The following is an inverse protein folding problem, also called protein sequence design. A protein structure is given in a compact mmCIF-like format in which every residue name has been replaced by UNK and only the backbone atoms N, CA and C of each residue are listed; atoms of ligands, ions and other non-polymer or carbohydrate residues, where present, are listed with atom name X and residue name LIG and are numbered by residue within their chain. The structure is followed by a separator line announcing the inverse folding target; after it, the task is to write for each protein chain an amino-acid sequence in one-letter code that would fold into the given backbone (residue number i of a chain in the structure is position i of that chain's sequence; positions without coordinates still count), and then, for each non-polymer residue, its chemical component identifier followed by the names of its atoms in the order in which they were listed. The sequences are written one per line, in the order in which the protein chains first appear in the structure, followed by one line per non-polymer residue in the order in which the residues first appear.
data_IF_641926752035
#
_entry.id   IF_641926752035
#
_cell.length_a   1.000
_cell.length_b   1.000
_cell.length_c   1.000
_cell.angle_alpha   90.00
_cell.angle_beta   90.00
_cell.angle_gamma   90.00
#
_symmetry.space_group_name_H-M   'P 1'
#
loop_
_entity.id
_entity.type
_entity.pdbx_description
1 polymer ?
#
# COMPACT_ATOMS: atom_id res chain seq x y z
N UNK A 1 4.07 19.47 -11.65
CA UNK A 1 5.12 19.73 -11.98
C UNK A 1 5.84 18.21 -11.68
N UNK A 2 6.04 17.52 -13.31
CA UNK A 2 6.64 16.49 -13.06
C UNK A 2 8.09 16.00 -12.85
N UNK A 3 8.95 16.94 -12.35
CA UNK A 3 10.28 17.51 -11.95
C UNK A 3 10.23 17.19 -10.56
N UNK A 4 9.30 17.85 -9.54
CA UNK A 4 9.15 17.65 -8.17
C UNK A 4 8.00 16.34 -8.06
N UNK A 5 7.00 15.87 -8.69
CA UNK A 5 6.58 14.32 -8.37
C UNK A 5 7.74 13.41 -8.65
N UNK A 6 8.70 13.24 -9.37
CA UNK A 6 10.10 12.43 -9.46
C UNK A 6 10.78 12.53 -8.27
N UNK A 7 10.70 13.36 -8.01
CA UNK A 7 12.02 13.67 -6.58
C UNK A 7 11.06 13.07 -5.49
N UNK A 8 9.79 13.30 -4.97
CA UNK A 8 9.12 13.25 -4.14
C UNK A 8 9.77 11.44 -4.37
N UNK A 9 9.27 10.86 -5.15
CA UNK A 9 9.14 9.58 -5.40
C UNK A 9 10.21 8.63 -4.97
N UNK A 10 11.47 9.51 -5.86
CA UNK A 10 12.73 8.92 -5.71
C UNK A 10 13.21 9.06 -4.21
N UNK A 11 12.64 9.59 -3.59
CA UNK A 11 12.74 10.05 -1.87
C UNK A 11 12.40 9.02 -1.59
N UNK A 12 10.89 9.02 -1.47
CA UNK A 12 10.19 7.59 -0.75
C UNK A 12 10.62 6.09 -0.99
N UNK A 13 11.01 6.42 -2.46
CA UNK A 13 11.36 4.80 -2.61
C UNK A 13 13.18 4.57 -1.79
N UNK A 14 13.83 5.62 -1.55
CA UNK A 14 14.27 5.52 -0.83
C UNK A 14 14.18 4.98 0.58
N UNK A 15 13.63 5.98 1.17
CA UNK A 15 12.76 5.66 2.82
C UNK A 15 12.68 4.52 2.70
N UNK A 16 11.84 3.76 1.66
CA UNK A 16 11.17 2.26 2.10
C UNK A 16 12.15 1.38 1.77
N UNK A 17 13.40 1.25 0.71
CA UNK A 17 14.34 0.25 1.15
C UNK A 17 15.24 0.65 2.19
N UNK A 18 15.41 1.72 3.17
CA UNK A 18 15.86 2.08 4.27
C UNK A 18 15.15 0.91 5.61
N UNK A 19 13.73 0.96 5.24
CA UNK A 19 12.71 -0.15 5.95
C UNK A 19 13.38 -1.66 6.08
N UNK A 20 13.22 -1.56 4.21
CA UNK A 20 13.66 -2.97 3.93
C UNK A 20 14.77 -3.03 4.81
N UNK A 21 15.72 -2.71 4.85
CA UNK A 21 17.50 -2.77 5.30
C UNK A 21 17.12 -2.87 6.94
N UNK A 22 16.18 -2.56 7.70
CA UNK A 22 16.04 -2.27 8.62
C UNK A 22 15.13 -3.64 9.64
N UNK A 23 14.57 -4.46 8.23
CA UNK A 23 14.31 -6.16 8.50
C UNK A 23 16.07 -6.65 8.84
N UNK A 24 16.59 -6.66 8.08
CA UNK A 24 17.82 -7.47 8.00
C UNK A 24 18.43 -7.27 9.28
N UNK A 25 18.10 -5.90 10.09
CA UNK A 25 18.73 -5.92 11.34
C UNK A 25 17.87 -6.59 12.52
N UNK A 26 16.71 -6.64 12.24
CA UNK A 26 15.60 -7.44 13.18
C UNK A 26 16.02 -8.67 13.03
N UNK A 27 16.05 -9.65 11.78
CA UNK A 27 16.49 -11.04 11.49
C UNK A 27 17.68 -11.59 11.74
N UNK A 28 18.30 -10.90 13.15
CA UNK A 28 19.59 -11.31 13.28
C UNK A 28 19.58 -12.00 15.17
N UNK A 29 17.95 -11.27 15.08
CA UNK A 29 17.78 -11.68 16.38
C UNK A 29 17.32 -13.55 15.98
N UNK A 30 17.25 -14.44 17.28
CA UNK A 30 16.73 -15.57 17.19
C UNK A 30 15.39 -15.88 18.32
N UNK A 31 14.67 -16.76 17.50
CA UNK A 31 13.24 -17.08 17.96
C UNK A 31 13.42 -16.77 19.53
N UNK A 32 14.07 -17.53 20.01
CA UNK A 32 14.14 -17.59 21.58
C UNK A 32 14.37 -16.05 22.00
N UNK A 33 15.92 -15.25 21.50
CA UNK A 33 15.48 -13.99 22.01
C UNK A 33 14.73 -12.85 21.72
N UNK A 34 13.76 -13.41 20.90
CA UNK A 34 12.64 -12.15 20.85
C UNK A 34 11.09 -12.91 21.37
N UNK A 35 11.41 -14.46 22.37
CA UNK A 35 10.18 -14.84 22.52
C UNK A 35 10.38 -13.75 24.45
N UNK A 36 12.05 -14.08 24.94
CA UNK A 36 11.96 -13.21 25.86
C UNK A 36 11.53 -12.15 26.66
N UNK A 37 10.83 -11.45 25.02
CA UNK A 37 10.60 -9.92 25.59
C UNK A 37 8.87 -9.66 25.07
N UNK A 38 9.05 -10.42 23.92
CA UNK A 38 7.45 -10.55 23.13
C UNK A 38 6.03 -10.08 24.21
N UNK A 39 6.21 -10.85 25.23
CA UNK A 39 5.44 -10.40 26.52
C UNK A 39 5.24 -8.85 26.63
N UNK A 40 5.81 -8.45 26.93
CA UNK A 40 6.38 -6.85 26.93
C UNK A 40 5.83 -5.87 26.20
N UNK A 41 6.11 -6.59 24.71
CA UNK A 41 5.14 -6.15 23.54
C UNK A 41 3.41 -5.74 23.27
N UNK A 42 2.96 -5.44 24.22
CA UNK A 42 1.40 -5.58 24.54
C UNK A 42 1.22 -5.03 23.12
N UNK A 43 -0.09 -5.28 22.57
CA UNK A 43 -0.91 -4.55 21.54
C UNK A 43 0.28 -4.22 19.96
N UNK A 44 1.38 -4.71 19.70
CA UNK A 44 2.35 -4.45 18.75
C UNK A 44 1.97 -5.53 17.70
N UNK A 45 0.43 -5.37 17.31
CA UNK A 45 0.18 -6.11 15.73
C UNK A 45 0.57 -4.97 14.58
N UNK A 46 0.99 -5.12 13.68
CA UNK A 46 1.17 -4.59 12.38
C UNK A 46 -0.08 -4.25 11.87
N UNK A 47 -1.80 -5.35 12.29
CA UNK A 47 -2.60 -4.78 11.97
C UNK A 47 -3.43 -3.61 12.72
N UNK A 48 -3.02 -3.33 14.14
CA UNK A 48 -2.89 -2.02 14.50
C UNK A 48 -1.84 -1.03 14.83
N UNK A 49 -0.99 -1.09 13.58
CA UNK A 49 -0.34 0.01 13.18
C UNK A 49 -1.20 1.12 12.54
N UNK A 50 -1.76 2.20 13.12
CA UNK A 50 -2.09 3.62 12.83
C UNK A 50 -1.31 4.47 11.23
N UNK A 51 0.01 4.13 11.68
CA UNK A 51 0.78 4.82 10.51
C UNK A 51 0.94 4.08 9.59
N UNK A 52 1.19 3.14 9.34
CA UNK A 52 0.94 1.58 8.29
C UNK A 52 -0.55 2.32 7.65
N UNK A 53 -1.40 2.05 8.11
CA UNK A 53 -3.41 2.28 8.00
C UNK A 53 -3.17 3.66 7.65
N UNK A 54 -2.55 4.71 7.89
CA UNK A 54 -2.40 6.12 7.27
C UNK A 54 -1.74 6.17 6.24
N UNK A 55 -0.42 5.17 5.85
CA UNK A 55 0.21 4.94 4.87
C UNK A 55 -0.62 4.48 3.70
N UNK A 56 -1.50 3.46 4.00
CA UNK A 56 -2.14 2.69 2.90
C UNK A 56 -3.47 3.68 2.43
N UNK A 57 -4.18 4.54 3.47
CA UNK A 57 -4.87 5.19 3.03
C UNK A 57 -4.58 6.50 1.88
N UNK A 58 -3.70 6.78 2.42
CA UNK A 58 -2.84 7.95 1.50
C UNK A 58 -2.07 7.02 0.10
N UNK A 59 -1.66 5.89 -0.14
CA UNK A 59 -1.77 5.38 -1.37
C UNK A 59 -2.95 5.22 -2.41
N UNK A 60 -4.63 5.17 -1.44
CA UNK A 60 -5.51 4.85 -2.39
C UNK A 60 -5.94 3.38 -1.78
N UNK A 61 -5.80 2.97 -0.69
CA UNK A 61 -5.77 1.17 -0.37
C UNK A 61 -7.23 2.42 0.55
N UNK A 62 -8.54 1.35 0.56
CA UNK A 62 -9.43 2.06 1.03
C UNK A 62 -10.02 0.52 1.83
N UNK A 63 -9.98 -0.34 1.50
CA UNK A 63 -10.32 -1.78 1.98
C UNK A 63 -9.32 -2.34 2.87
N UNK A 64 -9.87 -3.29 3.51
CA UNK A 64 -8.62 -4.36 4.32
C UNK A 64 -8.68 -6.00 4.01
N UNK A 65 -9.83 -5.95 2.68
CA UNK A 65 -9.81 -7.67 2.06
C UNK A 65 -8.60 -7.60 1.77
N UNK A 66 -8.03 -8.75 2.26
CA UNK A 66 -6.91 -10.06 1.63
C UNK A 66 -7.86 -10.87 0.89
N UNK A 67 -7.11 -11.31 -0.67
CA UNK A 67 -7.92 -12.02 -1.60
C UNK A 67 -8.99 -13.45 -0.66
N UNK A 68 -10.07 -13.32 -0.71
CA UNK A 68 -10.80 -14.73 0.05
C UNK A 68 -11.58 -13.59 1.20
N UNK A 69 -11.41 -12.34 1.66
CA UNK A 69 -12.62 -11.67 2.01
C UNK A 69 -13.87 -11.70 2.08
N UNK A 70 -14.87 -12.34 2.10
CA UNK A 70 -16.18 -12.94 1.81
C UNK A 70 -17.06 -10.67 1.82
N UNK A 71 -17.79 -11.29 0.91
CA UNK A 71 -18.48 -9.42 0.87
C UNK A 71 -19.11 -9.40 2.14
N UNK A 72 -18.94 -8.03 2.33
CA UNK A 72 -19.00 -7.47 4.27
C UNK A 72 -18.48 -7.79 5.12
N UNK A 73 -17.55 -9.11 4.86
CA UNK A 73 -16.61 -8.83 6.05
C UNK A 73 -15.39 -7.82 6.29
N UNK A 74 -15.30 -7.13 5.40
CA UNK A 74 -14.49 -5.70 5.37
C UNK A 74 -13.80 -4.92 6.55
N UNK A 75 -13.21 -5.18 7.43
CA UNK A 75 -13.26 -4.56 8.61
C UNK A 75 -12.70 -3.41 8.26
N UNK A 76 -13.21 -2.11 8.42
CA UNK A 76 -12.79 -0.89 7.94
C UNK A 76 -11.86 -0.55 8.62
N UNK A 77 -10.72 0.17 7.57
CA UNK A 77 -9.12 0.35 8.21
C UNK A 77 -8.67 0.91 9.34
N UNK A 78 -10.30 1.51 9.91
CA UNK A 78 -9.72 2.60 11.13
C UNK A 78 -10.44 1.70 12.51
N UNK A 79 -10.99 1.04 12.09
CA UNK A 79 -11.77 0.25 12.98
C UNK A 79 -11.35 -0.55 14.50
N UNK A 80 -10.10 -0.89 14.15
CA UNK A 80 -9.28 -0.95 15.61
C UNK A 80 -8.64 -0.14 15.97
N UNK A 81 -8.72 1.06 15.77
CA UNK A 81 -8.15 2.47 16.30
C UNK A 81 -9.08 2.80 17.37
N UNK A 82 -8.84 2.86 18.36
CA UNK A 82 -9.44 3.76 19.36
C UNK A 82 -10.41 4.65 19.14
N UNK A 83 -11.49 4.66 18.70
CA UNK A 83 -12.70 5.79 18.41
C UNK A 83 -12.41 7.39 19.24
N UNK A 84 -12.43 8.00 17.78
CA UNK A 84 -12.10 9.65 18.34
C UNK A 84 -10.09 9.81 18.70
N UNK A 85 -9.38 9.01 18.89
CA UNK A 85 -8.47 9.22 19.09
C UNK A 85 -7.39 9.57 17.73
N UNK A 86 -6.24 10.67 18.03
CA UNK A 86 -5.30 11.73 17.13
C UNK A 86 -5.34 10.10 16.10
N UNK A 87 -4.98 8.89 16.44
CA UNK A 87 -4.45 7.85 15.62
C UNK A 87 -5.54 7.48 14.74
N UNK A 88 -6.31 7.22 14.75
CA UNK A 88 -7.92 7.47 14.29
C UNK A 88 -8.01 8.43 13.24
N UNK A 89 -8.43 9.10 13.93
CA UNK A 89 -8.78 10.43 13.36
C UNK A 89 -7.77 11.20 11.84
N UNK A 90 -6.46 10.68 12.26
CA UNK A 90 -5.77 10.78 10.93
C UNK A 90 -6.15 9.71 10.11
N UNK A 91 -6.17 8.59 9.97
CA UNK A 91 -6.42 7.63 9.35
C UNK A 91 -7.82 8.07 8.41
N UNK A 92 -8.79 8.41 8.94
CA UNK A 92 -10.18 8.46 8.57
C UNK A 92 -9.79 9.69 7.63
N UNK A 93 -9.22 11.17 7.98
CA UNK A 93 -9.12 12.01 7.03
C UNK A 93 -8.22 11.69 6.03
N UNK A 94 -6.91 10.87 6.31
CA UNK A 94 -6.51 10.29 4.88
C UNK A 94 -7.14 9.27 3.84
N UNK A 95 -8.35 8.55 4.41
CA UNK A 95 -8.83 7.94 3.99
C UNK A 95 -10.18 8.74 2.64
N UNK A 96 -10.30 10.24 3.56
CA UNK A 96 -11.80 11.01 2.75
C UNK A 96 -11.08 11.97 2.16
N UNK A 97 -9.87 11.82 1.89
CA UNK A 97 -9.22 12.65 0.53
C UNK A 97 -8.61 11.87 -1.08
N UNK A 98 -8.17 12.61 -2.07
CA UNK A 98 -7.63 11.73 -2.72
C UNK A 98 -6.29 11.62 -2.59
N UNK A 99 -6.16 10.08 -2.96
CA UNK A 99 -4.76 9.59 -2.63
C UNK A 99 -3.67 10.08 -3.70
N UNK A 100 -3.00 9.33 -3.77
CA UNK A 100 -1.64 9.42 -4.48
C UNK A 100 -2.14 9.30 -5.80
N UNK A 101 -2.57 7.64 -5.98
CA UNK A 101 -3.46 6.94 -7.20
C UNK A 101 -4.31 8.16 -7.49
N UNK A 102 -5.26 8.94 -6.94
CA UNK A 102 -6.45 9.97 -7.75
C UNK A 102 -5.58 11.64 -8.24
N UNK A 103 -4.51 11.32 -7.49
CA UNK A 103 -3.50 12.60 -7.70
C UNK A 103 -2.40 12.27 -9.54
N UNK A 104 -2.34 10.83 -9.51
CA UNK A 104 -1.67 10.36 -10.62
C UNK A 104 -2.57 10.34 -11.71
N UNK A 105 -3.52 10.45 -11.72
CA UNK A 105 -4.45 10.43 -12.93
C UNK A 105 -5.34 12.05 -13.22
N UNK A 106 -5.10 12.52 -11.94
CA UNK A 106 -5.68 14.11 -12.22
C UNK A 106 -4.01 14.60 -12.93
N UNK A 107 -2.85 14.22 -12.97
CA UNK A 107 -1.70 15.09 -13.01
C UNK A 107 -1.40 14.56 -14.95
N UNK A 108 -1.83 13.46 -14.98
CA UNK A 108 -2.10 12.73 -16.19
C UNK A 108 -2.91 13.29 -17.18
N UNK A 109 -4.31 13.93 -16.63
CA UNK A 109 -5.52 14.60 -17.45
C UNK A 109 -4.76 15.78 -17.63
N UNK A 110 -4.33 16.48 -16.68
CA UNK A 110 -3.79 17.91 -17.02
C UNK A 110 -2.50 17.84 -18.01
N UNK A 111 -1.72 16.38 -18.11
CA UNK A 111 -0.79 16.77 -18.77
C UNK A 111 -1.57 16.61 -20.91
N UNK A 112 -2.93 16.46 -20.78
CA UNK A 112 -3.65 16.04 -21.89
C UNK A 112 -4.13 14.82 -22.22
N UNK A 113 -3.51 13.83 -21.15
CA UNK A 113 -4.20 12.46 -21.96
C UNK A 113 -5.72 12.32 -21.19
N UNK A 114 -6.41 11.69 -22.22
CA UNK A 114 -7.87 11.90 -21.85
C UNK A 114 -8.74 10.70 -20.91
N UNK A 115 -8.30 11.01 -19.85
CA UNK A 115 -8.73 10.01 -18.67
C UNK A 115 -10.33 9.91 -18.46
N UNK A 116 -10.89 8.71 -18.50
CA UNK A 116 -12.06 9.06 -18.05
C UNK A 116 -12.60 9.57 -17.13
N UNK A 117 -14.05 10.57 -17.56
CA UNK A 117 -14.37 11.47 -16.54
C UNK A 117 -15.01 10.87 -15.11
N UNK A 118 -15.73 9.35 -15.33
CA UNK A 118 -16.02 8.55 -13.77
C UNK A 118 -14.09 8.06 -12.97
N UNK A 119 -13.22 8.35 -13.68
CA UNK A 119 -12.21 8.01 -13.38
C UNK A 119 -11.66 8.75 -12.26
N UNK A 120 -11.91 10.15 -12.71
CA UNK A 120 -11.30 11.61 -12.02
C UNK A 120 -12.54 11.53 -11.31
N UNK A 121 -13.65 11.51 -11.24
CA UNK A 121 -14.67 12.24 -10.19
C UNK A 121 -14.55 10.78 -8.80
N UNK A 122 -13.94 9.92 -9.66
CA UNK A 122 -14.58 8.96 -8.45
C UNK A 122 -14.08 8.82 -7.25
N UNK A 123 -15.35 8.65 -6.28
CA UNK A 123 -15.44 8.31 -5.16
C UNK A 123 -14.26 8.12 -4.41
N UNK A 124 -13.50 9.20 -3.39
CA UNK A 124 -12.12 8.83 -3.04
C UNK A 124 -12.37 7.99 -1.68
N UNK A 125 -13.42 7.95 -1.18
CA UNK A 125 -13.70 7.51 0.00
C UNK A 125 -13.74 5.64 -0.57
N UNK A 126 -13.80 5.42 -1.77
CA UNK A 126 -14.36 3.94 -2.01
C UNK A 126 -13.52 3.60 -2.43
N UNK A 127 -12.38 1.80 -2.27
CA UNK A 127 -11.91 1.18 -2.93
C UNK A 127 -11.74 1.49 -4.37
N UNK A 128 -10.68 1.48 -4.96
CA UNK A 128 -9.96 1.87 -6.43
C UNK A 128 -10.11 -0.26 -7.05
N UNK A 129 -11.11 -0.26 -7.55
CA UNK A 129 -11.07 -0.93 -8.57
C UNK A 129 -10.13 -1.00 -10.02
N UNK A 130 -9.15 -1.77 -11.05
CA UNK A 130 -8.40 -1.73 -12.06
C UNK A 130 -9.15 -1.60 -12.83
N UNK A 131 -9.35 -0.62 -14.23
CA UNK A 131 -9.87 -0.46 -15.06
C UNK A 131 -9.64 -0.23 -16.61
N UNK A 132 -9.99 -1.24 -17.37
CA UNK A 132 -9.78 -1.04 -18.76
C UNK A 132 -9.72 0.00 -19.90
N UNK A 133 -10.71 0.70 -19.66
CA UNK A 133 -10.83 2.66 -19.86
C UNK A 133 -9.35 3.20 -19.38
N UNK A 134 -9.18 3.43 -18.48
CA UNK A 134 -7.96 4.02 -17.90
C UNK A 134 -6.80 3.21 -18.45
N UNK A 135 -6.37 1.93 -18.33
CA UNK A 135 -5.35 1.29 -19.01
C UNK A 135 -4.82 1.33 -20.09
N UNK A 136 -5.94 1.69 -20.93
CA UNK A 136 -6.09 1.77 -22.69
C UNK A 136 -5.17 3.26 -22.71
N UNK A 137 -5.71 4.33 -21.41
CA UNK A 137 -4.86 5.95 -21.86
C UNK A 137 -3.57 5.78 -21.42
N UNK A 138 -3.38 4.88 -20.17
CA UNK A 138 -1.90 4.99 -19.64
C UNK A 138 -0.99 4.37 -20.71
N UNK A 139 -1.72 2.87 -21.24
CA UNK A 139 -0.44 2.79 -22.57
C UNK A 139 -0.56 3.42 -23.48
N UNK A 140 -1.30 4.11 -24.14
CA UNK A 140 -1.06 5.47 -24.82
C UNK A 140 0.06 6.35 -24.25
N UNK A 141 0.19 6.65 -23.43
CA UNK A 141 0.84 7.59 -22.47
C UNK A 141 1.98 6.99 -22.71
N UNK A 142 2.73 5.75 -22.12
CA UNK A 142 3.94 5.47 -22.37
C UNK A 142 4.35 5.22 -23.16
N UNK A 143 3.62 4.72 -24.70
CA UNK A 143 4.53 5.01 -26.00
C UNK A 143 4.17 6.17 -26.41
N UNK A 144 3.72 7.65 -26.06
CA UNK A 144 3.80 8.80 -26.55
C UNK A 144 4.16 10.21 -25.75
N UNK A 145 4.44 10.16 -24.49
CA UNK A 145 4.89 10.50 -23.07
C UNK A 145 5.73 10.24 -22.49
N UNK A 146 7.07 10.27 -22.50
CA UNK A 146 8.00 9.68 -21.99
C UNK A 146 8.05 10.39 -20.55
N UNK A 147 7.75 11.45 -20.59
CA UNK A 147 8.02 11.98 -19.35
C UNK A 147 6.68 11.55 -17.92
N UNK A 148 5.98 11.63 -18.58
CA UNK A 148 4.41 10.61 -17.79
C UNK A 148 4.05 9.48 -17.47
N UNK A 149 5.39 8.87 -18.87
CA UNK A 149 5.67 7.39 -18.54
C UNK A 149 6.70 7.07 -17.24
N UNK A 150 7.57 8.23 -16.81
CA UNK A 150 8.54 8.13 -16.12
C UNK A 150 8.15 8.35 -14.70
N UNK A 151 7.15 8.58 -14.54
CA UNK A 151 5.73 9.65 -13.14
C UNK A 151 5.02 7.98 -12.79
N UNK A 152 4.92 7.20 -13.91
CA UNK A 152 4.43 5.90 -13.80
C UNK A 152 4.89 4.71 -13.17
N UNK A 153 6.05 4.82 -13.87
CA UNK A 153 7.45 3.93 -13.78
C UNK A 153 7.93 4.82 -12.50
N UNK A 154 7.53 5.51 -11.61
CA UNK A 154 8.51 5.51 -10.08
C UNK A 154 6.73 5.48 -9.24
N UNK A 155 6.22 5.59 -9.35
CA UNK A 155 4.53 4.75 -9.00
C UNK A 155 5.33 3.22 -9.02
N UNK A 156 5.21 2.51 -9.90
CA UNK A 156 5.59 1.18 -9.81
C UNK A 156 6.90 0.83 -9.47
N UNK A 157 7.76 1.66 -9.34
CA UNK A 157 9.12 1.40 -8.35
C UNK A 157 8.97 1.42 -6.93
N UNK A 158 7.84 2.19 -6.60
CA UNK A 158 7.47 2.09 -4.92
C UNK A 158 6.73 1.51 -4.76
N UNK A 159 5.60 0.72 -5.37
CA UNK A 159 4.99 -0.57 -5.23
C UNK A 159 5.73 -1.24 -4.93
N UNK A 160 6.08 -1.99 -6.00
CA UNK A 160 6.97 -3.14 -6.01
C UNK A 160 7.97 -2.94 -4.69
N UNK A 161 8.57 -1.54 -4.13
CA UNK A 161 9.35 -1.32 -2.62
C UNK A 161 8.55 -1.91 -1.60
N UNK A 162 7.12 -1.66 -1.71
CA UNK A 162 6.41 -1.95 -0.67
C UNK A 162 5.91 -3.16 -0.25
N UNK A 163 5.63 -3.73 -1.80
CA UNK A 163 5.87 -5.14 -2.15
C UNK A 163 6.71 -6.11 -1.46
N UNK A 164 8.04 -5.84 -1.22
CA UNK A 164 9.34 -6.28 -1.14
C UNK A 164 9.29 -6.72 0.56
N UNK A 165 9.08 -5.03 1.03
CA UNK A 165 8.75 -4.93 3.03
C UNK A 165 7.61 -5.95 2.97
N UNK A 166 7.07 -5.84 2.30
CA UNK A 166 5.23 -6.67 2.94
C UNK A 166 6.12 -8.50 3.12
N UNK A 167 6.75 -8.76 1.59
CA UNK A 167 6.81 -9.87 1.56
C UNK A 167 8.40 -10.29 2.98
N UNK A 168 9.34 -9.51 3.30
CA UNK A 168 10.53 -9.51 3.96
C UNK A 168 9.55 -9.79 5.25
N UNK A 169 8.57 -8.86 6.04
CA UNK A 169 8.02 -8.26 7.27
C UNK A 169 7.28 -9.91 6.94
N UNK A 170 6.66 -10.73 6.29
CA UNK A 170 6.15 -12.04 6.36
C UNK A 170 7.36 -12.83 6.84
N UNK A 171 8.32 -12.69 5.79
CA UNK A 171 9.73 -14.01 6.53
C UNK A 171 10.13 -13.47 7.51
N UNK A 172 10.44 -13.05 8.32
CA UNK A 172 10.60 -12.15 9.61
C UNK A 172 9.44 -12.76 10.38
N UNK A 173 8.38 -12.73 10.32
CA UNK A 173 7.34 -12.57 10.97
C UNK A 173 6.99 -14.49 11.02
N UNK A 174 7.27 -15.17 10.09
CA UNK A 174 6.91 -16.83 9.95
C UNK A 174 8.64 -17.41 10.40
N UNK A 175 9.86 -16.94 10.41
CA UNK A 175 10.77 -17.33 11.51
C UNK A 175 11.34 -16.89 12.54
N UNK A 176 10.29 -16.04 13.18
CA UNK A 176 10.26 -15.84 14.62
C UNK A 176 9.06 -16.43 15.49
N UNK A 177 7.67 -16.22 14.87
CA UNK A 177 6.86 -16.70 15.43
C UNK A 177 6.24 -18.09 14.88
N UNK A 178 6.56 -18.37 14.07
CA UNK A 178 5.76 -19.73 13.05
C UNK A 178 4.61 -19.44 13.09
N UNK A 179 3.76 -20.43 13.40
CA UNK A 179 2.41 -20.74 13.22
C UNK A 179 1.65 -20.33 14.29
N UNK A 180 2.36 -19.47 15.24
CA UNK A 180 1.55 -18.95 16.51
C UNK A 180 0.82 -17.81 16.33
N UNK A 181 -0.42 -17.56 16.62
CA UNK A 181 -1.42 -16.75 16.44
C UNK A 181 -0.85 -14.84 16.93
N UNK A 182 -0.62 -14.18 16.10
CA UNK A 182 -0.38 -12.88 16.40
C UNK A 182 -0.50 -12.41 17.31
N UNK A 183 0.39 -11.05 18.42
CA UNK A 183 -0.48 -10.40 19.26
C UNK A 183 -1.32 -9.54 19.47
N UNK A 184 -2.45 -9.74 17.71
CA UNK A 184 -3.36 -8.87 17.50
C UNK A 184 -4.39 -10.23 17.39
N UNK A 185 -4.60 -11.29 17.88
CA UNK A 185 -5.27 -11.97 17.49
C UNK A 185 -5.96 -12.75 16.32
N UNK A 186 -4.88 -12.13 15.25
CA UNK A 186 -5.20 -12.37 13.72
C UNK A 186 -4.26 -14.05 13.60
N UNK A 187 -4.58 -14.51 12.64
CA UNK A 187 -3.72 -15.97 11.81
C UNK A 187 -2.57 -15.47 11.60
N UNK A 188 -2.11 -14.16 11.90
CA UNK A 188 -0.07 -13.70 11.90
C UNK A 188 -0.11 -13.89 10.62
N UNK A 189 0.52 -15.03 9.80
CA UNK A 189 1.20 -15.45 8.55
C UNK A 189 0.65 -15.77 7.41
N UNK A 190 -0.34 -16.05 7.68
CA UNK A 190 -1.77 -16.24 6.65
C UNK A 190 -2.74 -15.26 6.47
N UNK A 191 -2.69 -14.10 7.19
CA UNK A 191 -2.94 -12.93 7.21
C UNK A 191 -2.15 -12.32 5.99
N UNK A 192 -0.98 -12.06 6.52
CA UNK A 192 -0.09 -10.84 5.74
C UNK A 192 0.36 -11.67 4.62
N UNK A 193 0.56 -13.12 4.27
CA UNK A 193 0.15 -13.77 3.14
C UNK A 193 -0.39 -13.54 2.00
N UNK A 194 -1.82 -13.33 2.51
CA UNK A 194 -3.27 -13.08 1.85
C UNK A 194 -2.64 -11.68 0.64
N UNK A 195 -2.26 -10.76 1.90
CA UNK A 195 -1.87 -9.07 0.89
C UNK A 195 -0.73 -9.12 0.29
N UNK A 196 0.12 -9.73 0.44
CA UNK A 196 1.34 -9.74 -0.78
C UNK A 196 1.52 -9.21 -1.80
N UNK A 197 0.32 -10.13 -2.42
CA UNK A 197 0.20 -9.87 -4.40
C UNK A 197 -0.90 -8.87 -4.39
N UNK A 198 -1.31 -7.69 -3.64
CA UNK A 198 -2.45 -6.88 -4.11
C UNK A 198 -1.63 -5.95 -4.30
N UNK A 199 -1.43 -5.13 -5.54
CA UNK A 199 -0.31 -3.70 -5.61
C UNK A 199 -1.69 -2.87 -5.69
N UNK A 200 -1.33 -2.01 -5.02
CA UNK A 200 -1.67 -0.27 -4.77
C UNK A 200 -1.69 0.58 -6.11
N UNK A 201 -1.24 0.00 -7.17
CA UNK A 201 -1.73 0.58 -8.07
C UNK A 201 -1.94 -0.44 -9.80
N UNK A 202 -3.07 -1.37 -9.29
CA UNK A 202 -3.16 -2.42 -10.06
C UNK A 202 -3.22 -2.00 -11.76
N UNK A 203 -3.70 -0.85 -12.11
CA UNK A 203 -4.00 -0.25 -13.34
C UNK A 203 -2.62 -0.49 -14.14
N UNK A 204 -1.46 0.03 -13.11
CA UNK A 204 0.01 0.07 -13.38
C UNK A 204 0.23 -1.23 -13.99
N UNK A 205 0.11 -2.65 -13.26
CA UNK A 205 0.58 -3.38 -13.49
C UNK A 205 -0.35 -4.39 -14.25
N UNK A 206 -1.47 -4.29 -14.66
CA UNK A 206 -2.61 -4.98 -15.36
C UNK A 206 -2.35 -4.55 -16.81
N UNK A 207 -1.89 -3.11 -17.10
CA UNK A 207 -1.69 -2.74 -18.63
C UNK A 207 -0.41 -3.55 -19.27
N UNK A 208 0.69 -3.68 -18.12
CA UNK A 208 1.67 -4.45 -18.35
C UNK A 208 2.08 -5.47 -19.50
N UNK A 209 1.08 -6.02 -19.89
CA UNK A 209 1.13 -7.35 -20.94
C UNK A 209 0.05 -6.84 -22.17
N UNK A 210 -0.01 -5.53 -22.09
CA UNK A 210 -0.49 -5.03 -23.44
C UNK A 210 0.25 -3.76 -23.81
N UNK A 211 1.17 -3.59 -23.45
CA UNK A 211 2.55 -2.84 -23.45
C UNK A 211 3.66 -3.13 -24.73
#
# INVERSE_FOLDING_TARGET
DTHRSLALLSRARTIMKTCVAQIDVLETMTPLQFASFRARLSSASGFQSAQFRELEAVLGRRDHAGAGAKEGSGMKMAEHLVPGSPARLRVEAAMGRASVWHSALRYCHKRGHPMPQEALEYDVSLPWEAREDVQEVLIALHRNDPESSMVCEALVDFDEGLGEWRYRHVKMVERTLGKKIGSGGSSGVGYLAATLFNPVFPDLWEMRSKL
#
